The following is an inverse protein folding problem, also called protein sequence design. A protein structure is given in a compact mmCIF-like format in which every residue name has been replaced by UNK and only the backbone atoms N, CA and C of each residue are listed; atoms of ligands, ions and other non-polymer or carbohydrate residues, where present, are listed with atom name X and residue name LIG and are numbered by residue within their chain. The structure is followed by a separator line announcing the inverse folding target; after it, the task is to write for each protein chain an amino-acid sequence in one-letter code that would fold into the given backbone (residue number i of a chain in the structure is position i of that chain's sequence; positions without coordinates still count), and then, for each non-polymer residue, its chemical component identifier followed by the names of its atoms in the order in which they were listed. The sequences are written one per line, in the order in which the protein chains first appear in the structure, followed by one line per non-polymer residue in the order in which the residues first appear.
data_IF_514857867777
#
_entry.id   IF_514857867777
#
_cell.length_a   1.000
_cell.length_b   1.000
_cell.length_c   1.000
_cell.angle_alpha   90.00
_cell.angle_beta   90.00
_cell.angle_gamma   90.00
#
_symmetry.space_group_name_H-M   'P 1'
#
loop_
_entity.id
_entity.type
_entity.pdbx_description
1 polymer ?
#
# COMPACT_ATOMS: atom_id res chain seq x y z
N UNK A 1 10.25 23.89 5.76
CA UNK A 1 9.75 23.52 7.08
C UNK A 1 10.07 21.89 7.27
N UNK A 2 10.83 21.68 7.82
CA UNK A 2 11.28 19.77 7.82
C UNK A 2 10.33 19.19 9.02
N UNK A 3 9.58 18.56 7.84
CA UNK A 3 8.71 17.48 8.70
C UNK A 3 9.53 16.33 9.70
N UNK A 4 9.69 16.26 10.52
CA UNK A 4 10.71 15.30 11.76
C UNK A 4 9.48 14.79 12.08
N UNK A 5 8.73 13.19 11.61
CA UNK A 5 8.12 12.22 12.43
C UNK A 5 8.85 11.49 13.53
N UNK A 6 8.51 11.40 14.71
CA UNK A 6 9.16 10.97 16.05
C UNK A 6 9.05 9.65 15.50
N UNK A 7 10.56 9.03 15.43
CA UNK A 7 10.82 7.22 15.19
C UNK A 7 10.15 6.82 16.50
N UNK A 8 8.75 6.15 15.79
CA UNK A 8 8.27 5.29 16.65
C UNK A 8 8.52 3.85 16.36
N UNK A 9 8.48 2.29 17.30
CA UNK A 9 9.01 1.04 16.83
C UNK A 9 7.98 1.19 15.30
N UNK A 10 7.24 1.00 14.90
CA UNK A 10 5.99 1.20 13.82
C UNK A 10 6.90 2.11 12.97
N UNK A 11 7.43 3.64 12.81
CA UNK A 11 8.38 4.04 11.71
C UNK A 11 9.39 3.39 11.47
N UNK A 12 9.92 2.43 11.90
CA UNK A 12 11.43 1.91 11.61
C UNK A 12 10.90 0.19 11.13
N UNK A 13 9.68 -0.12 11.02
CA UNK A 13 9.14 -1.44 10.40
C UNK A 13 9.13 -1.77 9.23
N UNK A 14 9.98 -2.84 9.20
CA UNK A 14 10.80 -3.10 7.68
C UNK A 14 9.87 -3.28 6.38
N UNK A 15 9.04 -3.93 7.05
CA UNK A 15 7.32 -3.85 5.80
C UNK A 15 6.21 -3.41 5.64
N UNK A 16 5.54 -2.62 4.84
CA UNK A 16 4.79 -1.35 4.93
C UNK A 16 4.50 -2.01 3.62
N UNK A 17 2.82 -1.66 3.38
CA UNK A 17 2.10 -1.30 2.42
C UNK A 17 2.21 0.33 2.23
N UNK A 18 2.48 1.12 1.29
CA UNK A 18 2.52 2.46 1.27
C UNK A 18 1.68 3.06 0.16
N UNK A 19 1.06 4.03 0.16
CA UNK A 19 0.19 4.84 -1.14
C UNK A 19 0.38 5.98 -1.29
N UNK A 20 0.46 6.83 -2.39
CA UNK A 20 0.24 7.99 -2.43
C UNK A 20 -1.05 8.66 -2.48
N UNK A 21 -1.21 9.31 -1.95
CA UNK A 21 -1.94 10.66 -1.89
C UNK A 21 -2.49 11.55 -3.67
N UNK A 22 -2.99 10.59 -4.05
CA UNK A 22 -3.19 11.18 -5.75
C UNK A 22 -4.26 11.37 -5.97
N UNK A 23 -5.17 12.53 -6.31
CA UNK A 23 -6.77 12.40 -6.67
C UNK A 23 -7.19 12.09 -7.66
N UNK A 24 -6.76 10.83 -8.28
CA UNK A 24 -7.37 10.51 -9.67
C UNK A 24 -7.67 8.68 -9.19
N UNK A 25 -6.19 8.16 -8.76
CA UNK A 25 -6.27 6.47 -8.26
C UNK A 25 -5.48 6.29 -6.93
N UNK A 26 -5.94 4.92 -6.71
CA UNK A 26 -5.31 4.94 -5.44
C UNK A 26 -3.37 3.94 -6.36
N UNK A 27 -2.63 3.83 -5.35
CA UNK A 27 -1.41 3.56 -6.03
C UNK A 27 -0.91 3.12 -4.89
N UNK A 28 -1.47 1.63 -4.41
CA UNK A 28 -0.27 0.82 -3.31
C UNK A 28 1.46 0.87 -4.16
N UNK A 29 2.02 -0.08 -2.87
CA UNK A 29 3.16 -0.24 -3.44
C UNK A 29 3.68 -1.18 -1.80
N UNK A 30 4.07 -2.50 -1.93
CA UNK A 30 5.14 -3.24 -1.00
C UNK A 30 6.38 -2.48 -1.32
N UNK A 31 6.81 -1.70 0.37
CA UNK A 31 7.84 -1.15 0.65
C UNK A 31 8.40 -1.98 1.80
N UNK A 32 9.86 -2.28 1.69
CA UNK A 32 10.57 -3.78 2.32
C UNK A 32 12.15 -3.20 2.97
N UNK A 33 12.07 -1.91 2.83
CA UNK A 33 13.36 -1.37 3.14
C UNK A 33 12.97 -0.43 4.66
N UNK A 34 11.73 -0.07 4.99
CA UNK A 34 10.95 0.92 5.91
C UNK A 34 11.28 2.00 5.73
N UNK A 35 12.09 2.59 4.88
CA UNK A 35 12.42 3.83 4.61
C UNK A 35 11.02 4.23 3.42
N UNK A 36 10.10 5.53 3.96
CA UNK A 36 9.22 6.65 3.75
C UNK A 36 9.97 7.66 3.28
N UNK A 37 10.13 8.10 2.02
CA UNK A 37 11.15 9.07 1.43
C UNK A 37 10.33 10.75 1.22
N UNK A 38 8.99 9.96 1.09
CA UNK A 38 8.21 11.54 1.09
C UNK A 38 6.55 11.01 2.18
N UNK A 39 6.25 13.21 2.36
CA UNK A 39 5.30 13.52 3.87
C UNK A 39 3.98 13.06 3.33
N UNK A 40 3.77 12.80 1.73
CA UNK A 40 2.64 12.59 1.14
C UNK A 40 2.27 11.39 0.88
N UNK A 41 3.12 10.15 1.74
CA UNK A 41 3.16 9.14 1.56
C UNK A 41 2.37 8.52 2.49
N UNK A 42 1.00 7.92 2.36
CA UNK A 42 0.39 6.84 3.93
C UNK A 42 1.11 5.83 3.82
N UNK A 43 0.95 4.88 5.06
CA UNK A 43 1.16 3.36 5.13
C UNK A 43 0.96 2.69 6.16
N UNK A 44 0.64 1.86 5.94
CA UNK A 44 0.20 0.35 6.89
C UNK A 44 1.14 -0.81 7.69
N UNK A 45 2.06 -0.75 8.22
CA UNK A 45 3.07 -1.50 9.12
C UNK A 45 2.24 -2.96 9.29
N UNK A 46 3.13 -3.94 8.65
CA UNK A 46 2.37 -5.42 8.32
C UNK A 46 3.99 -6.19 8.77
N UNK A 47 3.45 -7.29 9.14
CA UNK A 47 4.29 -7.98 9.46
C UNK A 47 5.39 -8.86 8.78
N UNK A 48 5.16 -8.86 7.37
CA UNK A 48 6.19 -9.79 6.72
C UNK A 48 5.64 -8.93 5.60
N UNK A 49 6.66 -9.63 4.42
CA UNK A 49 6.44 -9.56 2.57
C UNK A 49 5.07 -9.58 2.65
N UNK A 50 4.77 -10.95 2.52
CA UNK A 50 3.75 -11.79 2.44
C UNK A 50 2.07 -10.88 2.32
N UNK A 51 2.00 -10.28 3.73
CA UNK A 51 1.20 -9.77 4.04
C UNK A 51 1.31 -8.66 3.34
N UNK A 52 2.56 -7.64 2.77
CA UNK A 52 2.19 -6.41 2.17
C UNK A 52 2.21 -6.45 0.76
N UNK A 53 2.61 -7.85 0.18
CA UNK A 53 1.99 -8.00 -1.36
C UNK A 53 0.40 -8.29 -1.27
N UNK A 54 0.11 -9.62 -0.20
CA UNK A 54 -1.70 -9.29 -0.36
C UNK A 54 -2.16 -8.11 -0.05
N UNK A 55 -2.16 -7.45 1.13
CA UNK A 55 -2.63 -6.04 0.79
C UNK A 55 -2.23 -5.46 -0.15
N UNK A 56 -1.50 -5.25 -0.80
CA UNK A 56 -1.13 -4.20 -2.08
C UNK A 56 -2.00 -5.20 -3.02
N UNK A 57 -1.71 -6.29 -3.32
CA UNK A 57 -2.63 -7.01 -4.30
C UNK A 57 -4.26 -6.70 -4.37
N UNK A 58 -4.78 -6.60 -3.00
CA UNK A 58 -6.40 -6.55 -2.51
C UNK A 58 -6.52 -4.60 -3.03
N UNK A 59 -5.62 -4.08 -2.35
CA UNK A 59 -5.69 -2.90 -2.69
C UNK A 59 -5.25 -2.11 -4.47
N UNK A 60 -4.84 -3.04 -5.28
CA UNK A 60 -5.39 -2.82 -6.56
C UNK A 60 -6.53 -3.45 -7.28
N UNK A 61 -7.54 -3.82 -6.66
CA UNK A 61 -9.13 -4.32 -7.37
C UNK A 61 -9.48 -3.44 -7.69
N UNK A 62 -9.84 -3.57 -9.01
CA UNK A 62 -10.72 -2.37 -9.84
C UNK A 62 -11.96 -1.48 -8.81
N UNK A 63 -12.19 -2.32 -8.00
CA UNK A 63 -13.78 -1.89 -7.27
C UNK A 63 -13.08 -0.51 -5.85
N UNK A 64 -11.79 -0.66 -5.97
CA UNK A 64 -11.16 0.27 -4.78
C UNK A 64 -10.82 1.48 -5.63
N UNK A 65 -10.23 1.38 -6.48
CA UNK A 65 -10.09 2.34 -7.52
C UNK A 65 -11.32 3.05 -8.13
N UNK A 66 -12.45 2.16 -8.46
CA UNK A 66 -13.58 3.01 -8.98
C UNK A 66 -14.27 3.87 -7.81
N UNK A 67 -14.15 3.58 -6.73
CA UNK A 67 -14.33 4.12 -5.45
C UNK A 67 -13.76 5.21 -5.09
N UNK A 68 -12.14 5.41 -5.47
CA UNK A 68 -11.36 6.39 -5.02
C UNK A 68 -11.86 7.29 -6.26
N UNK A 69 -11.92 7.12 -7.10
CA UNK A 69 -12.69 7.91 -8.65
C UNK A 69 -13.68 8.82 -8.44
N UNK A 70 -14.48 7.74 -7.49
CA UNK A 70 -15.88 8.45 -7.41
C UNK A 70 -15.94 9.59 -6.09
N UNK A 71 -14.80 9.63 -5.00
CA UNK A 71 -14.78 10.09 -4.15
C UNK A 71 -13.78 11.61 -4.36
N UNK A 72 -12.79 11.14 -4.89
CA UNK A 72 -11.73 11.88 -5.26
C UNK A 72 -11.92 13.95 -5.87
N UNK A 73 -13.42 13.42 -6.65
CA UNK A 73 -13.67 15.09 -6.62
C UNK A 73 -14.10 16.01 -5.33
N UNK A 74 -14.42 15.10 -4.63
CA UNK A 74 -14.97 15.45 -3.43
C UNK A 74 -13.94 15.27 -1.88
N UNK A 75 -13.00 14.53 -2.11
CA UNK A 75 -11.99 14.33 -1.36
C UNK A 75 -10.46 14.54 -2.10
N UNK A 76 -10.27 16.05 -1.68
CA UNK A 76 -8.77 16.22 -2.85
C UNK A 76 -7.68 15.44 -2.65
N UNK A 77 -7.81 14.35 -1.47
CA UNK A 77 -6.74 13.57 -1.10
C UNK A 77 -7.16 12.53 -0.25
N UNK A 78 -6.19 11.23 -0.77
CA UNK A 78 -6.80 9.91 0.09
C UNK A 78 -5.19 9.92 0.95
N UNK A 79 -6.58 10.23 1.71
CA UNK A 79 -6.38 10.35 3.41
C UNK A 79 -5.93 8.79 3.89
N UNK A 80 -4.31 8.83 5.05
CA UNK A 80 -4.53 7.64 5.27
C UNK A 80 -5.61 6.92 6.15
N UNK A 81 -6.56 7.42 6.01
CA UNK A 81 -8.21 6.30 6.90
C UNK A 81 -8.61 6.06 5.94
N UNK A 82 -8.55 6.44 4.29
CA UNK A 82 -9.45 5.61 3.45
C UNK A 82 -9.23 4.12 3.31
N UNK A 83 -7.98 3.75 3.48
CA UNK A 83 -7.86 2.01 3.39
C UNK A 83 -9.30 1.45 4.52
N UNK A 84 -9.08 2.08 5.91
CA UNK A 84 -9.93 1.92 6.88
C UNK A 84 -11.67 1.19 6.07
N UNK A 85 -11.98 2.00 4.51
CA UNK A 85 -13.06 2.29 4.50
C UNK A 85 -13.33 1.07 3.70
N UNK A 86 -12.07 0.15 3.15
CA UNK A 86 -12.84 -1.29 2.79
C UNK A 86 -12.29 -2.20 3.28
N UNK A 87 -13.60 -3.02 3.61
CA UNK A 87 -13.10 -4.10 4.04
C UNK A 87 -11.95 -5.83 3.79
N UNK A 88 -10.83 -5.42 3.96
CA UNK A 88 -9.88 -6.15 3.66
C UNK A 88 -9.78 -7.17 4.68
N UNK A 89 -9.78 -8.42 3.99
CA UNK A 89 -9.42 -9.81 5.21
C UNK A 89 -8.41 -9.76 5.75
N UNK A 90 -8.08 -10.32 6.50
CA UNK A 90 -6.40 -10.46 7.39
C UNK A 90 -5.88 -11.85 6.33
N UNK A 91 -4.39 -11.38 6.12
CA UNK A 91 -3.82 -12.54 5.62
C UNK A 91 -3.85 -13.69 6.23
N UNK A 92 -4.22 -14.78 5.65
CA UNK A 92 -3.71 -16.34 6.08
C UNK A 92 -2.61 -16.77 5.52
N UNK A 93 -1.34 -17.28 5.64
CA UNK A 93 -0.86 -18.04 4.44
C UNK A 93 -1.24 -19.74 4.47
N UNK A 94 -2.36 -20.00 4.91
CA UNK A 94 -3.24 -21.52 4.82
C UNK A 94 -4.23 -21.36 3.98
N UNK A 95 -3.89 -20.34 3.19
CA UNK A 95 -5.46 -20.06 2.22
C UNK A 95 -4.92 -20.17 0.86
N UNK A 96 -5.37 -20.76 -0.02
CA UNK A 96 -4.83 -20.71 -1.04
C UNK A 96 -5.14 -19.37 -1.74
N UNK A 97 -6.25 -19.15 -2.08
CA UNK A 97 -6.40 -17.88 -2.80
C UNK A 97 -5.29 -16.47 -1.56
N UNK A 98 -4.85 -16.71 -0.99
CA UNK A 98 -4.16 -15.62 -0.28
C UNK A 98 -2.71 -15.38 -0.76
N UNK A 99 -2.38 -17.24 -0.87
CA UNK A 99 -1.36 -17.57 -1.17
C UNK A 99 -0.97 -17.40 -3.16
N UNK A 100 -1.95 -17.27 -3.67
CA UNK A 100 -2.18 -16.61 -5.15
C UNK A 100 -2.05 -15.64 -5.27
N UNK A 101 -2.55 -14.56 -3.88
CA UNK A 101 -2.97 -12.89 -4.31
C UNK A 101 -1.43 -12.41 -4.19
N UNK A 102 -0.44 -12.79 -2.86
CA UNK A 102 0.50 -12.86 -3.09
C UNK A 102 1.54 -13.01 -3.90
N UNK A 103 1.14 -13.83 -4.89
CA UNK A 103 2.41 -14.15 -5.78
C UNK A 103 2.40 -13.06 -7.21
N UNK A 104 0.55 -13.09 -7.09
CA UNK A 104 0.52 -11.48 -8.15
C UNK A 104 1.55 -10.58 -7.61
N UNK A 105 0.89 -10.08 -6.35
CA UNK A 105 1.86 -9.43 -6.12
C UNK A 105 3.26 -8.76 -6.02
N UNK A 106 3.58 -9.77 -5.68
CA UNK A 106 5.26 -10.30 -6.32
C UNK A 106 5.68 -9.98 -7.85
N UNK A 107 5.09 -10.08 -8.75
CA UNK A 107 5.34 -10.31 -9.69
C UNK A 107 4.92 -8.50 -10.10
N UNK A 108 4.14 -8.17 -9.85
CA UNK A 108 3.60 -6.42 -9.98
C UNK A 108 4.88 -5.59 -9.41
N UNK A 109 5.47 -6.07 -8.17
CA UNK A 109 6.55 -5.21 -7.39
C UNK A 109 7.58 -5.40 -7.98
N UNK A 110 7.91 -6.59 -8.79
CA UNK A 110 8.84 -6.70 -9.22
C UNK A 110 9.26 -6.18 -10.72
N UNK A 111 8.29 -6.12 -11.40
CA UNK A 111 8.14 -5.10 -12.84
C UNK A 111 8.39 -3.74 -12.16
N UNK A 112 7.62 -3.40 -11.25
CA UNK A 112 7.98 -1.94 -10.89
C UNK A 112 8.99 -1.57 -10.64
N UNK A 113 10.01 -2.37 -9.85
CA UNK A 113 11.35 -2.66 -9.46
C UNK A 113 12.48 -2.26 -11.21
N UNK A 114 12.09 -3.25 -11.74
CA UNK A 114 12.51 -2.69 -13.36
C UNK A 114 12.29 -1.97 -13.39
N UNK A 115 11.35 -1.35 -13.78
CA UNK A 115 10.54 0.51 -14.33
C UNK A 115 11.17 1.55 -13.69
N UNK A 116 12.13 1.27 -12.45
CA UNK A 116 12.35 2.97 -11.63
C UNK A 116 14.15 2.54 -12.07
N UNK A 117 14.90 1.39 -12.95
CA UNK A 117 16.15 1.42 -13.25
C UNK A 117 16.39 1.61 -14.43
N UNK A 118 15.64 1.96 -15.02
CA UNK A 118 15.59 2.73 -16.54
C UNK A 118 15.19 4.24 -16.52
#
# INVERSE_FOLDING_TARGET
MWHIERMGRHVIAQYKVVWRDVASEFVPAAETTGAISYHNVHYVVVSNLDEACYIMTESLAPQINAVVGKLSPWIRYVQPRFIRYFKIPRYSPNRKTHKQLVSVGLRVSARRKLQRRT
#
